data_IF_669835870425
#
_entry.id   IF_669835870425
#
_cell.length_a   1.000
_cell.length_b   1.000
_cell.length_c   1.000
_cell.angle_alpha   90.00
_cell.angle_beta   90.00
_cell.angle_gamma   90.00
#
_symmetry.space_group_name_H-M   'P 1'
#
loop_
_entity.id
_entity.type
_entity.pdbx_description
1 polymer ?
#
# COMPACT_ATOMS: atom_id res chain seq x y z
N UNK A 1 30.70 37.66 -9.75
CA UNK A 1 29.56 36.86 -10.15
C UNK A 1 28.98 35.41 -10.22
N UNK A 2 30.19 35.07 -10.57
CA UNK A 2 30.03 33.00 -10.67
C UNK A 2 29.82 32.82 -9.23
N UNK A 3 30.40 32.98 -8.22
CA UNK A 3 30.46 32.34 -7.47
C UNK A 3 29.09 32.61 -6.61
N UNK A 4 28.72 33.90 -6.69
CA UNK A 4 27.29 33.93 -5.53
C UNK A 4 26.50 33.53 -6.89
N UNK A 5 26.10 33.55 -8.08
CA UNK A 5 24.98 32.84 -9.03
C UNK A 5 25.04 31.28 -8.15
N UNK A 6 26.53 30.53 -7.71
CA UNK A 6 26.29 29.03 -7.21
C UNK A 6 25.72 29.43 -6.00
N UNK A 7 26.37 30.47 -4.89
CA UNK A 7 25.56 30.42 -3.64
C UNK A 7 23.79 30.75 -3.72
N UNK A 8 23.31 31.09 -4.59
CA UNK A 8 21.75 31.72 -4.65
C UNK A 8 21.04 30.15 -5.37
N UNK A 9 22.03 29.46 -6.43
CA UNK A 9 21.15 28.16 -6.86
C UNK A 9 21.32 27.17 -5.54
N UNK A 10 22.59 26.78 -4.62
CA UNK A 10 22.87 26.48 -3.62
C UNK A 10 21.43 26.24 -2.48
N UNK A 11 21.06 27.58 -2.58
CA UNK A 11 20.03 28.13 -1.20
C UNK A 11 18.83 27.74 -1.86
N UNK A 12 18.66 27.79 -3.47
CA UNK A 12 17.08 27.78 -3.60
C UNK A 12 16.84 26.67 -3.72
N UNK A 13 18.10 25.47 -4.56
CA UNK A 13 17.69 24.32 -4.39
C UNK A 13 17.65 23.04 -2.80
N UNK A 14 18.16 23.86 -2.06
CA UNK A 14 17.96 23.36 -0.40
C UNK A 14 17.03 23.60 -0.05
N UNK A 15 16.22 25.44 -0.04
CA UNK A 15 14.93 25.40 0.39
C UNK A 15 13.75 24.41 -0.69
N UNK A 16 13.72 24.09 -1.73
CA UNK A 16 12.70 23.06 -2.87
C UNK A 16 13.01 21.96 -1.77
N UNK A 17 14.32 21.65 -1.28
CA UNK A 17 14.36 19.87 -1.11
C UNK A 17 13.98 19.70 0.43
N UNK A 18 14.18 21.10 1.48
CA UNK A 18 13.32 20.98 2.54
C UNK A 18 11.64 21.15 2.97
N UNK A 19 11.69 21.48 1.49
CA UNK A 19 9.87 21.74 1.26
C UNK A 19 8.97 20.54 1.02
N UNK A 20 9.86 20.11 0.14
CA UNK A 20 9.29 18.48 -0.21
C UNK A 20 9.34 17.34 0.31
N UNK A 21 10.25 17.63 1.08
CA UNK A 21 10.54 16.78 2.42
C UNK A 21 9.37 16.77 3.23
N UNK A 22 9.01 17.93 3.64
CA UNK A 22 7.96 18.84 4.76
C UNK A 22 6.61 18.02 4.04
N UNK A 23 6.03 18.42 2.93
CA UNK A 23 4.74 18.37 2.55
C UNK A 23 4.93 16.71 1.80
N UNK A 24 5.92 15.85 2.07
CA UNK A 24 6.12 14.49 1.71
C UNK A 24 5.57 13.61 2.99
N UNK A 25 5.82 13.78 4.41
CA UNK A 25 5.96 13.55 5.41
C UNK A 25 4.65 13.90 6.17
N UNK A 26 3.75 15.51 5.57
CA UNK A 26 2.76 15.43 6.03
C UNK A 26 1.37 14.86 5.43
N UNK A 27 1.85 14.24 3.97
CA UNK A 27 1.13 13.52 3.02
C UNK A 27 1.03 11.67 3.29
N UNK A 28 2.36 11.81 4.24
CA UNK A 28 2.18 10.19 4.99
C UNK A 28 1.62 9.80 6.32
N UNK A 29 1.70 10.92 7.09
CA UNK A 29 1.15 11.37 8.15
C UNK A 29 -0.49 11.29 8.27
N UNK A 30 -1.00 12.23 7.07
CA UNK A 30 -2.65 12.31 6.89
C UNK A 30 -2.58 10.47 6.18
N UNK A 31 -1.73 9.91 5.02
CA UNK A 31 -2.46 8.81 4.79
C UNK A 31 -2.48 7.65 5.72
N UNK A 32 -1.66 7.87 6.69
CA UNK A 32 -1.52 6.67 7.76
C UNK A 32 -2.96 7.12 8.45
N UNK A 33 -2.87 8.58 8.73
CA UNK A 33 -4.26 8.38 9.62
C UNK A 33 -5.78 8.44 9.33
N UNK A 34 -5.60 8.76 7.79
CA UNK A 34 -6.84 8.28 6.67
C UNK A 34 -7.23 6.82 7.11
N UNK A 35 -5.92 5.79 6.84
CA UNK A 35 -6.49 4.63 6.28
C UNK A 35 -6.47 3.89 7.91
N UNK A 36 -5.99 4.11 9.01
CA UNK A 36 -6.28 3.58 10.19
C UNK A 36 -7.53 4.12 10.84
N UNK A 37 -8.61 5.72 10.84
CA UNK A 37 -9.99 5.77 10.74
C UNK A 37 -10.55 4.48 9.85
N UNK A 38 -9.89 4.09 8.79
CA UNK A 38 -10.75 3.23 7.89
C UNK A 38 -10.84 1.75 8.47
N UNK A 39 -9.65 1.62 8.85
CA UNK A 39 -9.26 0.45 9.53
C UNK A 39 -10.56 0.05 11.19
N UNK A 40 -9.55 1.46 11.99
CA UNK A 40 -11.23 1.47 12.84
C UNK A 40 -12.36 1.07 13.00
N UNK A 41 -12.61 1.75 11.76
CA UNK A 41 -14.33 1.58 11.44
C UNK A 41 -14.67 0.31 11.16
N UNK A 42 -13.61 0.08 10.03
CA UNK A 42 -14.36 -1.83 9.66
C UNK A 42 -13.84 -3.10 11.12
N UNK A 43 -13.08 -2.59 11.94
CA UNK A 43 -12.73 -3.44 12.99
C UNK A 43 -14.14 -3.65 13.74
N UNK A 44 -15.22 -2.11 13.86
CA UNK A 44 -15.91 -1.76 14.82
C UNK A 44 -17.11 -2.31 13.93
N UNK A 45 -17.42 -2.36 12.80
CA UNK A 45 -18.44 -3.11 12.02
C UNK A 45 -18.58 -4.41 12.10
N UNK A 46 -17.51 -5.34 11.57
CA UNK A 46 -17.00 -6.36 10.97
C UNK A 46 -16.00 -7.28 11.98
N UNK A 47 -15.68 -6.66 12.75
CA UNK A 47 -14.35 -7.42 13.25
C UNK A 47 -14.89 -8.45 14.58
N UNK A 48 -14.43 -9.44 14.50
CA UNK A 48 -14.94 -10.53 15.58
C UNK A 48 -14.70 -9.76 16.96
N UNK A 49 -15.95 -10.34 17.76
CA UNK A 49 -15.45 -9.78 19.86
C UNK A 49 -14.16 -11.27 20.08
N UNK A 50 -13.54 -9.79 20.78
CA UNK A 50 -12.22 -10.74 21.33
C UNK A 50 -10.80 -10.54 20.27
N UNK A 51 -9.45 -11.03 20.44
CA UNK A 51 -8.71 -11.04 19.58
C UNK A 51 -8.41 -9.79 18.84
N UNK A 52 -8.48 -8.19 19.08
CA UNK A 52 -8.24 -7.07 18.50
C UNK A 52 -6.74 -6.85 18.32
N UNK A 53 -5.99 -7.65 18.97
CA UNK A 53 -4.01 -7.47 18.39
C UNK A 53 -4.46 -8.21 17.29
N UNK A 54 -4.66 -9.55 16.95
CA UNK A 54 -5.07 -10.00 15.13
C UNK A 54 -5.74 -9.46 14.14
N UNK A 55 -6.61 -8.42 14.84
CA UNK A 55 -7.46 -7.93 13.94
C UNK A 55 -6.53 -6.52 13.61
N UNK A 56 -6.08 -6.06 14.60
CA UNK A 56 -4.99 -4.56 13.91
C UNK A 56 -4.04 -5.17 13.41
N UNK A 57 -3.03 -6.18 13.57
CA UNK A 57 -2.29 -6.71 12.66
C UNK A 57 -2.27 -7.83 11.40
N UNK A 58 -3.57 -7.95 11.32
CA UNK A 58 -4.07 -8.60 10.38
C UNK A 58 -3.22 -8.84 8.94
N UNK A 59 -2.53 -7.69 7.96
CA UNK A 59 -1.76 -7.30 7.16
C UNK A 59 -0.40 -7.59 7.77
N UNK A 60 0.37 -7.67 7.87
CA UNK A 60 1.77 -8.38 9.21
C UNK A 60 1.47 -9.36 9.19
N UNK A 61 0.44 -9.97 9.74
CA UNK A 61 0.10 -11.75 9.97
C UNK A 61 0.31 -12.19 8.93
N UNK A 62 -0.56 -11.71 7.63
CA UNK A 62 -0.40 -12.18 5.82
C UNK A 62 0.72 -12.04 5.52
N UNK A 63 1.56 -11.04 5.54
CA UNK A 63 2.88 -10.75 5.41
C UNK A 63 3.38 -11.96 5.73
N UNK A 64 3.68 -12.10 7.11
CA UNK A 64 4.68 -13.06 7.90
C UNK A 64 4.04 -14.14 7.19
N UNK A 65 2.63 -15.33 7.33
CA UNK A 65 2.65 -16.08 6.82
C UNK A 65 2.93 -16.68 5.17
N UNK A 66 2.60 -15.33 4.42
CA UNK A 66 3.26 -15.44 3.14
C UNK A 66 4.64 -15.55 2.92
N UNK A 67 5.72 -15.53 3.67
CA UNK A 67 7.14 -15.52 3.89
C UNK A 67 7.69 -16.70 4.46
N UNK A 68 7.07 -17.55 5.62
CA UNK A 68 7.00 -18.16 5.71
C UNK A 68 6.54 -19.71 5.06
N UNK A 69 6.08 -19.73 4.28
CA UNK A 69 5.44 -20.51 3.03
C UNK A 69 6.01 -20.24 1.91
N UNK A 70 6.85 -19.22 1.57
CA UNK A 70 7.67 -19.25 0.39
C UNK A 70 7.27 -18.44 -0.60
N UNK A 71 6.05 -17.77 -0.46
CA UNK A 71 4.96 -17.12 -1.34
C UNK A 71 5.81 -15.72 -1.50
N UNK A 72 6.55 -15.34 -0.54
CA UNK A 72 6.92 -13.69 -0.56
C UNK A 72 8.65 -13.66 0.05
N UNK A 73 9.33 -13.98 -0.84
CA UNK A 73 10.87 -14.29 -0.90
C UNK A 73 12.01 -12.84 0.08
N UNK A 74 11.19 -11.54 0.12
CA UNK A 74 11.78 -10.61 0.19
C UNK A 74 10.70 -9.22 0.26
N UNK A 75 10.98 -8.56 1.20
CA UNK A 75 9.96 -6.99 1.58
C UNK A 75 10.18 -5.83 0.39
N UNK A 76 10.69 -6.21 -0.77
CA UNK A 76 10.92 -5.35 -1.52
C UNK A 76 10.24 -5.21 -2.76
N UNK A 77 10.30 -4.20 -3.35
CA UNK A 77 9.24 -3.95 -4.77
C UNK A 77 9.40 -5.36 -5.48
N UNK A 78 10.65 -6.03 -5.50
CA UNK A 78 10.74 -6.89 -6.63
C UNK A 78 9.93 -8.04 -6.29
N UNK A 79 10.33 -8.44 -4.78
CA UNK A 79 9.58 -9.31 -3.99
C UNK A 79 8.34 -9.17 -3.89
N UNK A 80 7.28 -8.30 -4.14
CA UNK A 80 5.98 -8.11 -4.31
C UNK A 80 6.00 -7.74 -5.73
N UNK A 81 6.66 -7.63 -6.48
CA UNK A 81 6.06 -7.73 -8.23
C UNK A 81 6.21 -9.21 -8.56
N UNK A 82 6.82 -10.08 -8.14
CA UNK A 82 6.75 -11.59 -7.89
C UNK A 82 6.01 -12.42 -7.17
N UNK A 83 5.52 -11.84 -6.09
CA UNK A 83 4.15 -11.94 -5.33
C UNK A 83 3.00 -12.25 -6.31
N UNK A 84 2.84 -10.81 -6.92
CA UNK A 84 1.99 -10.44 -7.40
C UNK A 84 1.67 -11.12 -9.03
N UNK A 85 3.07 -11.75 -9.31
CA UNK A 85 2.49 -12.38 -10.59
C UNK A 85 2.38 -14.04 -9.79
N UNK A 86 2.82 -14.46 -8.88
CA UNK A 86 2.36 -15.91 -8.37
C UNK A 86 0.76 -16.04 -7.87
N UNK A 87 0.42 -14.81 -7.42
CA UNK A 87 -1.43 -14.58 -7.24
C UNK A 87 -2.03 -14.55 -8.14
N UNK A 88 -1.63 -13.69 -9.64
CA UNK A 88 -2.13 -13.69 -11.13
C UNK A 88 -2.35 -15.04 -11.53
N UNK A 89 -1.22 -15.62 -11.28
CA UNK A 89 -1.02 -17.24 -12.04
C UNK A 89 -1.75 -18.29 -10.97
N UNK A 90 -2.63 -18.03 -9.87
CA UNK A 90 -2.99 -18.76 -9.05
C UNK A 90 -1.61 -19.91 -8.24
N UNK A 91 -0.37 -19.41 -8.41
CA UNK A 91 0.48 -20.61 -7.59
C UNK A 91 0.69 -20.22 -5.85
N UNK A 92 -0.32 -19.31 -5.37
CA UNK A 92 -0.49 -19.81 -4.06
C UNK A 92 -1.56 -20.52 -4.11
N UNK A 93 -1.76 -21.30 -3.29
CA UNK A 93 -2.49 -22.74 -2.89
C UNK A 93 -3.30 -22.21 -2.28
N UNK A 94 -4.84 -22.22 -2.38
CA UNK A 94 -6.11 -22.17 -1.73
C UNK A 94 -5.71 -22.66 -0.06
N UNK A 95 -5.48 -23.73 0.15
CA UNK A 95 -4.88 -24.19 1.15
C UNK A 95 -3.94 -23.45 2.02
N UNK A 96 -4.17 -22.31 1.57
CA UNK A 96 -2.64 -21.06 2.32
C UNK A 96 -3.65 -20.59 3.13
N UNK A 97 -4.79 -20.09 2.51
CA UNK A 97 -6.00 -19.48 3.20
C UNK A 97 -6.35 -20.01 4.16
N UNK A 98 -6.91 -21.20 3.49
CA UNK A 98 -8.09 -22.13 4.85
C UNK A 98 -6.80 -21.88 5.95
N UNK A 99 -5.26 -22.27 5.97
CA UNK A 99 -4.31 -22.44 7.16
C UNK A 99 -4.81 -21.23 7.80
N UNK A 100 -4.16 -19.77 7.06
CA UNK A 100 -4.48 -18.83 7.60
C UNK A 100 -5.51 -18.56 8.75
N UNK A 101 -6.75 -18.46 7.87
CA UNK A 101 -8.09 -18.34 8.35
C UNK A 101 -8.38 -19.10 9.99
N UNK A 102 -7.84 -20.37 9.65
CA UNK A 102 -7.68 -21.59 11.29
C UNK A 102 -7.09 -20.95 12.19
N UNK A 103 -5.63 -19.89 11.95
CA UNK A 103 -4.55 -19.76 12.93
C UNK A 103 -5.26 -18.75 13.63
N UNK A 104 -5.83 -17.64 12.56
CA UNK A 104 -6.67 -16.69 13.20
C UNK A 104 -7.59 -16.83 13.79
N UNK A 105 -8.35 -18.36 13.70
CA UNK A 105 -9.38 -18.68 14.18
C UNK A 105 -10.62 -17.63 14.07
N UNK A 106 -10.85 -17.16 13.07
CA UNK A 106 -12.20 -16.42 12.20
C UNK A 106 -11.83 -16.25 10.98
N UNK A 107 -13.01 -16.05 10.02
CA UNK A 107 -12.52 -15.32 8.57
C UNK A 107 -12.53 -13.83 8.53
N UNK A 108 -11.04 -13.15 8.03
CA UNK A 108 -10.46 -12.06 7.72
C UNK A 108 -11.36 -11.75 6.56
N UNK A 109 -12.29 -12.07 5.72
CA UNK A 109 -12.52 -11.31 4.91
C UNK A 109 -13.08 -10.45 4.55
N UNK A 110 -13.91 -9.89 5.20
CA UNK A 110 -14.43 -8.50 5.51
C UNK A 110 -13.46 -7.16 6.25
N UNK A 111 -12.32 -7.92 6.56
CA UNK A 111 -11.23 -7.16 7.12
C UNK A 111 -10.12 -7.08 5.71
N UNK A 112 -10.19 -7.21 4.77
CA UNK A 112 -9.39 -7.09 3.63
C UNK A 112 -10.21 -5.72 2.34
N UNK A 113 -10.18 -4.82 2.42
CA UNK A 113 -11.45 -3.71 2.04
C UNK A 113 -10.70 -4.01 0.77
N UNK A 114 -11.95 -4.07 -0.34
CA UNK A 114 -11.40 -2.64 -1.84
C UNK A 114 -11.65 -1.78 -2.01
N UNK A 115 -10.66 -0.97 -2.32
CA UNK A 115 -10.71 0.49 -2.81
C UNK A 115 -10.41 1.64 -1.06
N UNK A 116 -10.52 0.90 -0.13
CA UNK A 116 -10.04 2.18 1.00
C UNK A 116 -8.71 2.73 0.88
N UNK A 117 -7.80 2.12 0.24
CA UNK A 117 -5.92 3.49 -0.49
C UNK A 117 -6.48 4.32 -1.15
N UNK A 118 -7.82 3.77 -2.19
CA UNK A 118 -7.77 5.03 -3.02
C UNK A 118 -8.64 6.01 -2.18
N UNK A 119 -9.48 5.73 -1.89
CA UNK A 119 -10.05 7.22 -1.19
C UNK A 119 -9.36 8.01 -0.01
N UNK A 120 -8.36 7.19 0.20
CA UNK A 120 -7.54 8.23 1.37
C UNK A 120 -6.70 8.69 0.45
N UNK A 121 -6.18 8.41 -1.14
CA UNK A 121 -5.52 9.49 -1.63
C UNK A 121 -5.97 10.29 -2.26
N UNK A 122 -7.29 10.50 -2.54
CA UNK A 122 -8.58 11.25 -2.92
C UNK A 122 -8.69 11.93 -2.00
N UNK A 123 -9.23 11.80 -0.92
CA UNK A 123 -8.80 12.71 0.08
C UNK A 123 -7.87 13.56 0.22
N UNK A 124 -6.41 13.16 0.44
CA UNK A 124 -5.05 13.90 0.05
C UNK A 124 -5.37 14.54 -1.09
N UNK A 125 -5.24 14.23 -1.99
CA UNK A 125 -5.51 15.38 -3.42
C UNK A 125 -6.55 16.03 -3.57
N UNK A 126 -7.68 16.10 -3.72
CA UNK A 126 -8.86 16.52 -3.72
C UNK A 126 -9.13 17.54 -2.62
N UNK A 127 -9.59 17.44 -1.33
CA UNK A 127 -9.80 17.79 -0.61
C UNK A 127 -8.75 18.46 0.47
N UNK A 128 -7.34 17.99 0.62
CA UNK A 128 -6.23 18.56 0.83
C UNK A 128 -5.59 19.54 0.31
N UNK A 129 -5.22 19.08 -1.19
CA UNK A 129 -4.37 19.33 -2.06
C UNK A 129 -2.97 19.60 -1.85
N UNK A 130 -2.53 18.64 -0.97
CA UNK A 130 -1.06 17.92 -0.54
C UNK A 130 -0.35 17.36 -1.03
N UNK A 131 -1.16 17.21 -2.32
CA UNK A 131 -0.26 15.73 -2.98
C UNK A 131 -0.26 16.67 -4.56
N UNK A 132 0.56 16.87 -5.16
CA UNK A 132 1.29 17.42 -6.41
C UNK A 132 0.92 16.34 -7.45
N UNK A 133 -0.06 16.50 -8.87
CA UNK A 133 0.17 15.64 -9.81
C UNK A 133 1.41 14.43 -9.78
N UNK A 134 2.57 15.32 -10.33
CA UNK A 134 3.66 14.82 -10.31
C UNK A 134 4.46 14.49 -9.42
N UNK A 135 3.79 14.15 -8.40
CA UNK A 135 4.30 13.35 -7.56
C UNK A 135 3.78 11.89 -7.38
N UNK A 136 4.69 11.21 -6.61
CA UNK A 136 4.94 9.68 -6.59
C UNK A 136 3.81 8.97 -5.89
N UNK A 137 3.25 9.63 -5.25
CA UNK A 137 1.63 9.19 -4.29
C UNK A 137 1.18 9.17 -5.18
N UNK A 138 0.27 10.53 -6.51
CA UNK A 138 -0.41 10.85 -7.14
C UNK A 138 -0.46 9.30 -8.53
N UNK A 139 1.05 9.08 -8.81
CA UNK A 139 1.42 8.20 -9.59
C UNK A 139 0.98 6.84 -9.48
N UNK A 140 1.46 6.87 -7.98
CA UNK A 140 0.80 5.50 -7.63
C UNK A 140 -0.92 4.76 -7.26
N UNK A 141 -1.35 6.20 -7.09
CA UNK A 141 -2.81 6.20 -7.01
C UNK A 141 -3.54 5.77 -8.69
N UNK A 142 -2.99 6.35 -9.24
CA UNK A 142 -3.33 6.40 -11.00
C UNK A 142 -3.26 4.99 -11.28
N UNK A 143 -2.32 4.56 -11.08
CA UNK A 143 -1.69 3.20 -11.62
C UNK A 143 -2.35 2.18 -10.73
N UNK A 144 -2.72 2.44 -9.37
CA UNK A 144 -3.98 1.75 -8.85
C UNK A 144 -5.29 1.72 -9.29
N UNK A 145 -5.66 2.36 -9.45
CA UNK A 145 -6.92 3.05 -10.47
C UNK A 145 -7.14 2.00 -11.52
N UNK A 146 -6.15 2.31 -11.88
CA UNK A 146 -6.03 1.90 -13.37
C UNK A 146 -6.32 -0.10 -13.39
N UNK A 147 -5.14 -0.59 -12.07
CA UNK A 147 -5.74 -2.06 -12.03
C UNK A 147 -6.58 -2.32 -11.34
N UNK A 148 -7.48 -1.24 -10.85
CA UNK A 148 -9.14 -1.82 -9.95
C UNK A 148 -10.05 -1.51 -11.01
N UNK A 149 -9.90 -0.60 -12.42
CA UNK A 149 -10.84 -0.70 -13.29
C UNK A 149 -10.70 -1.82 -14.30
N UNK A 150 -9.42 -2.13 -14.24
CA UNK A 150 -9.14 -3.93 -14.92
C UNK A 150 -9.36 -4.81 -14.33
N UNK A 151 -9.80 -4.91 -13.21
CA UNK A 151 -9.89 -6.02 -12.32
C UNK A 151 -8.89 -6.87 -11.49
N UNK A 152 -7.76 -5.71 -10.98
CA UNK A 152 -6.67 -6.01 -10.16
C UNK A 152 -5.97 -7.27 -11.25
N UNK A 153 -6.19 -8.42 -10.40
CA UNK A 153 -5.29 -9.37 -10.95
C UNK A 153 -5.69 -10.44 -11.68
N UNK A 154 -7.28 -10.06 -12.79
CA UNK A 154 -8.31 -10.70 -13.65
C UNK A 154 -7.62 -10.44 -14.58
N UNK A 155 -6.95 -9.47 -14.76
CA UNK A 155 -5.84 -8.73 -15.94
C UNK A 155 -5.05 -8.68 -16.03
N UNK A 156 -4.50 -7.85 -16.97
CA UNK A 156 -3.03 -7.13 -17.33
C UNK A 156 -2.48 -6.63 -15.59
N UNK A 157 -1.40 -6.80 -15.36
CA UNK A 157 -1.23 -6.41 -13.84
C UNK A 157 -0.30 -5.49 -14.10
N UNK A 158 -0.23 -5.09 -15.51
CA UNK A 158 1.06 -3.79 -15.67
C UNK A 158 0.98 -2.58 -15.08
N UNK A 159 -0.41 -2.04 -14.95
CA UNK A 159 -0.37 -0.73 -14.13
C UNK A 159 -0.58 -0.95 -12.90
N UNK A 160 -0.60 -2.19 -12.42
CA UNK A 160 -0.58 -2.38 -10.67
C UNK A 160 0.83 -2.42 -10.30
N UNK A 161 1.91 -3.05 -11.42
CA UNK A 161 3.17 -3.18 -11.00
C UNK A 161 3.92 -1.64 -11.37
N UNK A 162 3.20 -1.27 -12.54
CA UNK A 162 4.06 0.27 -12.51
C UNK A 162 3.40 1.20 -11.44
N UNK A 163 2.34 1.21 -10.66
CA UNK A 163 1.77 1.81 -9.55
C UNK A 163 3.05 1.59 -8.48
N UNK A 164 3.37 0.09 -8.34
CA UNK A 164 4.11 -0.13 -7.46
C UNK A 164 5.79 0.07 -7.34
N UNK A 165 6.28 0.53 -8.21
CA UNK A 165 7.06 0.96 -8.98
C UNK A 165 7.07 2.47 -8.69
N UNK A 166 6.01 3.48 -8.71
CA UNK A 166 6.15 4.79 -8.39
C UNK A 166 6.70 5.21 -6.65
N UNK A 167 6.53 4.00 -6.13
CA UNK A 167 6.68 3.96 -4.31
C UNK A 167 8.36 3.75 -4.33
N UNK A 168 8.67 5.32 -3.74
CA UNK A 168 10.39 5.42 -3.19
C UNK A 168 10.48 3.85 -2.67
N UNK A 169 11.77 3.19 -2.66
CA UNK A 169 12.13 2.28 -1.56
C UNK A 169 11.97 2.55 0.09
N UNK A 170 12.76 3.86 0.37
CA UNK A 170 11.98 4.11 1.53
C UNK A 170 10.86 4.54 2.32
N UNK A 171 10.09 4.16 1.54
CA UNK A 171 8.49 4.53 1.93
C UNK A 171 7.85 3.35 1.55
N UNK A 172 8.29 2.23 0.53
CA UNK A 172 7.95 0.45 0.69
C UNK A 172 8.07 0.02 1.65
N UNK A 173 9.12 0.26 2.86
CA UNK A 173 9.71 -0.02 3.74
C UNK A 173 8.61 0.08 4.84
N UNK A 174 7.61 0.59 5.16
CA UNK A 174 6.32 1.16 5.81
C UNK A 174 5.08 0.22 4.97
N UNK A 175 4.89 -0.90 6.31
CA UNK A 175 3.99 -1.59 5.68
C UNK A 175 2.50 -1.03 5.19
N UNK A 176 2.17 0.29 5.75
CA UNK A 176 0.78 1.05 5.26
C UNK A 176 0.76 1.01 3.72
N UNK A 177 2.21 1.22 2.77
CA UNK A 177 1.88 1.08 1.46
C UNK A 177 1.85 -0.16 0.74
N UNK A 178 2.28 -1.22 1.92
CA UNK A 178 2.33 -2.50 1.17
C UNK A 178 0.74 -3.49 1.14
N UNK A 179 0.67 -2.63 2.58
CA UNK A 179 -1.52 -3.33 2.56
C UNK A 179 -2.41 -3.50 1.31
N UNK A 180 -1.98 -2.67 0.52
CA UNK A 180 -2.84 -2.32 -0.98
C UNK A 180 -2.75 -3.42 -1.57
N UNK A 181 -1.19 -4.30 -1.60
CA UNK A 181 -0.91 -5.40 -2.54
C UNK A 181 -1.62 -6.61 -1.79
N UNK A 182 -1.92 -6.45 -0.39
CA UNK A 182 -2.12 -7.74 0.44
C UNK A 182 -3.65 -8.10 0.43
N UNK A 183 -4.26 -6.38 0.08
CA UNK A 183 -5.74 -6.57 0.10
C UNK A 183 -5.98 -7.19 -1.15
N UNK A 184 -5.33 -6.82 -2.24
CA UNK A 184 -5.31 -7.20 -3.84
C UNK A 184 -5.27 -8.61 -3.92
N UNK A 185 -3.99 -9.59 -3.26
CA UNK A 185 -3.63 -10.94 -3.06
C UNK A 185 -4.91 -11.76 -2.61
N UNK A 186 -5.29 -11.05 -1.15
CA UNK A 186 -6.03 -11.83 -0.41
C UNK A 186 -7.25 -12.09 -0.93
N UNK A 187 -8.12 -11.35 -1.41
CA UNK A 187 -9.26 -10.88 -2.29
C UNK A 187 -9.47 -11.46 -3.76
N UNK A 188 -8.01 -11.56 -4.03
CA UNK A 188 -8.45 -12.63 -5.35
C UNK A 188 -8.75 -13.65 -5.25
N UNK A 189 -7.88 -14.31 -4.33
CA UNK A 189 -7.59 -15.74 -4.23
C UNK A 189 -8.71 -16.16 -3.33
N UNK A 190 -9.41 -15.80 -2.07
CA UNK A 190 -10.08 -16.82 -1.40
C UNK A 190 -11.74 -15.64 -2.07
#
# INVERSE_FOLDING_TARGET
MRSLLLIIILILFNACISTKNSTDQIADEKFELCSKINRERLISEYGPKGKLEYIQNIHSLLENSLIQEEYLNEITKKGYAELLNKAKLNLIKPEFFEKFKSELGFDPNLLFPKGNHSRCYDYLITNLNIIDENSWQYKFRDGYWKSEAYGFLSSDITELIKGLNEIPDEKFQMIMYRKVFLNIIYVHLN
#
